data_IF_873600686380
#
_entry.id   IF_873600686380
#
_cell.length_a   1.000
_cell.length_b   1.000
_cell.length_c   1.000
_cell.angle_alpha   90.00
_cell.angle_beta   90.00
_cell.angle_gamma   90.00
#
_symmetry.space_group_name_H-M   'P 1'
#
loop_
_entity.id
_entity.type
_entity.pdbx_description
1 polymer ?
#
# COMPACT_ATOMS: atom_id res chain seq x y z
N UNK A 1 -48.33 -18.36 57.84
CA UNK A 1 -47.82 -19.83 57.45
C UNK A 1 -47.55 -19.93 56.02
N UNK A 2 -46.53 -20.96 55.50
CA UNK A 2 -46.61 -21.24 54.32
C UNK A 2 -46.52 -20.05 52.83
N UNK A 3 -45.27 -19.58 52.47
CA UNK A 3 -44.34 -20.37 51.66
C UNK A 3 -44.11 -20.77 50.18
N UNK A 4 -43.82 -20.24 49.38
CA UNK A 4 -43.61 -20.45 48.47
C UNK A 4 -44.26 -21.32 47.00
N UNK A 5 -44.07 -20.32 45.80
CA UNK A 5 -43.21 -20.04 44.57
C UNK A 5 -43.43 -19.37 43.44
N UNK A 6 -42.45 -18.12 43.50
CA UNK A 6 -42.34 -17.46 42.85
C UNK A 6 -41.41 -18.09 41.34
N UNK A 7 -41.90 -19.01 40.68
CA UNK A 7 -40.98 -19.01 39.31
C UNK A 7 -40.16 -18.11 38.82
N UNK A 8 -38.96 -17.87 39.27
CA UNK A 8 -37.88 -16.76 38.93
C UNK A 8 -37.93 -17.73 37.26
N UNK A 9 -37.94 -16.71 36.07
CA UNK A 9 -37.66 -17.12 34.98
C UNK A 9 -36.34 -17.70 35.05
N UNK A 10 -35.66 -18.44 34.66
CA UNK A 10 -34.31 -19.21 34.29
C UNK A 10 -33.61 -18.10 33.17
N UNK A 11 -32.80 -17.07 33.12
CA UNK A 11 -32.13 -17.05 32.02
C UNK A 11 -31.58 -18.13 30.95
N UNK A 12 -31.91 -17.70 29.64
CA UNK A 12 -31.58 -19.14 28.56
C UNK A 12 -30.60 -18.72 28.73
N UNK A 13 -29.38 -19.78 28.27
CA UNK A 13 -28.21 -19.65 28.40
C UNK A 13 -28.01 -18.82 26.80
N UNK A 14 -27.46 -17.79 26.61
CA UNK A 14 -26.89 -17.28 25.37
C UNK A 14 -26.51 -17.91 24.70
N UNK A 15 -26.97 -18.27 23.40
CA UNK A 15 -26.41 -18.97 22.51
C UNK A 15 -25.03 -18.36 22.00
N UNK A 16 -24.22 -18.44 21.51
CA UNK A 16 -23.18 -17.99 21.25
C UNK A 16 -23.51 -17.48 19.84
N UNK A 17 -23.80 -16.18 19.11
CA UNK A 17 -23.88 -16.06 17.83
C UNK A 17 -22.97 -16.43 17.11
N UNK A 18 -23.14 -17.01 15.99
CA UNK A 18 -22.18 -18.20 15.07
C UNK A 18 -21.26 -17.01 14.79
N UNK A 19 -20.34 -17.89 14.66
CA UNK A 19 -18.72 -17.16 14.45
C UNK A 19 -19.60 -16.50 13.20
N UNK A 20 -19.13 -14.74 12.67
CA UNK A 20 -18.98 -14.74 11.83
C UNK A 20 -17.81 -15.12 10.49
N UNK A 21 -18.66 -15.67 9.37
CA UNK A 21 -17.73 -16.18 8.07
C UNK A 21 -16.68 -15.34 8.21
N UNK A 22 -15.39 -15.42 8.41
CA UNK A 22 -14.33 -14.56 7.64
C UNK A 22 -14.45 -13.80 6.20
N UNK A 23 -14.93 -12.43 6.30
CA UNK A 23 -15.33 -12.09 4.85
C UNK A 23 -14.12 -12.49 3.76
N UNK A 24 -13.86 -12.63 2.70
CA UNK A 24 -13.29 -13.08 1.78
C UNK A 24 -12.08 -11.62 2.17
N UNK A 25 -10.99 -12.39 2.52
CA UNK A 25 -9.98 -11.18 2.90
C UNK A 25 -9.17 -11.07 0.61
N UNK A 26 -9.63 -9.65 0.67
CA UNK A 26 -9.26 -9.29 -1.13
C UNK A 26 -7.47 -9.42 -0.65
N UNK A 27 -6.72 -9.97 -2.02
CA UNK A 27 -5.30 -9.91 -1.57
C UNK A 27 -4.74 -8.45 -1.84
N UNK A 28 -3.94 -7.81 -0.84
CA UNK A 28 -2.81 -7.16 -0.68
C UNK A 28 -2.89 -6.73 -2.05
N UNK A 29 -2.09 -7.44 -3.50
CA UNK A 29 -1.89 -7.03 -4.64
C UNK A 29 -3.11 -6.44 -5.38
N UNK A 30 -4.10 -7.20 -5.39
CA UNK A 30 -5.43 -6.73 -6.11
C UNK A 30 -5.63 -5.17 -5.13
N UNK A 31 -5.83 -4.95 -3.93
CA UNK A 31 -6.14 -3.73 -3.77
C UNK A 31 -5.35 -3.16 -3.81
N UNK A 32 -4.59 -2.78 -3.70
CA UNK A 32 -2.95 -1.67 -4.00
C UNK A 32 -3.67 -1.31 -6.00
N UNK A 33 -2.82 -2.55 -6.58
CA UNK A 33 -3.43 -2.51 -7.86
C UNK A 33 -5.09 -1.40 -8.29
N UNK A 34 -5.80 -1.70 -7.82
CA UNK A 34 -7.43 -1.17 -8.40
C UNK A 34 -6.81 0.36 -7.87
N UNK A 35 -5.88 0.66 -6.36
CA UNK A 35 -5.66 1.80 -5.97
C UNK A 35 -4.69 2.53 -7.25
N UNK A 36 -3.86 2.13 -7.40
CA UNK A 36 -2.65 2.35 -8.38
C UNK A 36 -2.79 2.80 -9.56
N UNK A 37 -4.17 1.61 -10.04
CA UNK A 37 -4.88 1.96 -12.04
C UNK A 37 -5.42 3.32 -11.42
N UNK A 38 -6.74 4.01 -10.15
CA UNK A 38 -7.49 4.73 -9.76
C UNK A 38 -6.33 6.44 -9.65
N UNK A 39 -5.27 6.28 -9.50
CA UNK A 39 -4.11 7.01 -9.54
C UNK A 39 -3.63 8.01 -10.45
N UNK A 40 -3.39 6.86 -11.83
CA UNK A 40 -2.41 6.82 -13.12
C UNK A 40 -4.13 7.73 -13.72
N UNK A 41 -5.56 7.19 -13.57
CA UNK A 41 -6.66 7.68 -13.96
C UNK A 41 -6.36 9.30 -13.56
N UNK A 42 -6.63 9.39 -12.61
CA UNK A 42 -6.78 10.84 -11.89
C UNK A 42 -5.51 11.86 -12.52
N UNK A 43 -4.32 11.38 -12.36
CA UNK A 43 -2.79 11.76 -12.80
C UNK A 43 -3.33 12.11 -14.02
N UNK A 44 -3.70 11.32 -15.36
CA UNK A 44 -4.10 11.41 -16.52
C UNK A 44 -5.21 12.64 -16.80
N UNK A 45 -6.27 12.47 -15.97
CA UNK A 45 -6.71 13.53 -15.79
C UNK A 45 -6.61 14.68 -15.90
N UNK A 46 -5.49 14.78 -15.19
CA UNK A 46 -5.10 16.38 -14.20
C UNK A 46 -3.65 16.57 -15.28
N UNK A 47 -3.61 15.92 -16.03
CA UNK A 47 -2.46 15.98 -17.17
C UNK A 47 -2.26 17.61 -17.68
N UNK A 48 -3.60 18.07 -17.91
CA UNK A 48 -2.96 19.55 -18.40
C UNK A 48 -3.09 20.46 -17.57
N UNK A 49 -3.16 20.34 -16.55
CA UNK A 49 -2.53 20.96 -14.83
C UNK A 49 -1.24 20.94 -14.13
N UNK A 50 -0.62 19.91 -14.78
CA UNK A 50 0.80 19.02 -13.92
C UNK A 50 1.64 19.93 -15.32
N UNK A 51 2.57 20.23 -14.59
CA UNK A 51 3.62 20.73 -14.85
C UNK A 51 4.17 19.74 -15.59
N UNK A 52 5.21 19.98 -16.76
CA UNK A 52 5.59 18.64 -17.68
C UNK A 52 6.85 17.90 -16.50
N UNK A 53 7.56 18.46 -16.41
CA UNK A 53 8.66 18.26 -15.28
C UNK A 53 8.23 17.11 -14.25
N UNK A 54 6.89 17.54 -14.09
CA UNK A 54 6.30 16.72 -12.38
C UNK A 54 5.94 15.76 -13.15
N UNK A 55 5.19 15.63 -14.39
CA UNK A 55 4.53 14.65 -14.87
C UNK A 55 5.25 13.45 -15.35
N UNK A 56 6.44 13.93 -15.49
CA UNK A 56 7.73 13.03 -16.32
C UNK A 56 7.71 12.18 -14.67
N UNK A 57 8.16 12.88 -13.93
CA UNK A 57 8.59 12.08 -12.30
C UNK A 57 7.34 11.31 -11.77
N UNK A 58 5.91 11.72 -11.75
CA UNK A 58 5.18 11.07 -11.68
C UNK A 58 5.00 9.98 -11.92
N UNK A 59 4.67 9.52 -13.54
CA UNK A 59 4.86 8.69 -14.07
C UNK A 59 5.60 7.88 -14.10
N UNK A 60 6.90 8.10 -14.07
CA UNK A 60 7.72 6.98 -13.49
C UNK A 60 8.06 6.53 -12.40
N UNK A 61 7.15 7.16 -11.48
CA UNK A 61 7.34 6.72 -10.15
C UNK A 61 6.39 5.92 -9.93
N UNK A 62 4.68 5.96 -10.81
CA UNK A 62 3.76 5.04 -10.97
C UNK A 62 3.97 3.90 -11.23
N UNK A 63 4.80 3.95 -12.76
CA UNK A 63 5.38 2.57 -13.16
C UNK A 63 6.54 1.98 -12.49
N UNK A 64 7.24 2.35 -11.73
CA UNK A 64 8.28 1.35 -10.42
C UNK A 64 7.32 0.99 -9.24
N UNK A 65 6.50 1.79 -8.86
CA UNK A 65 5.33 1.24 -8.03
C UNK A 65 4.29 -0.26 -8.57
N UNK A 66 4.15 -0.24 -9.91
CA UNK A 66 3.13 -0.94 -10.27
C UNK A 66 4.42 -2.52 -10.71
N UNK A 67 5.55 -2.20 -10.80
CA UNK A 67 6.73 -3.34 -10.73
C UNK A 67 6.49 -3.74 -9.64
N UNK A 68 7.01 -3.08 -8.37
CA UNK A 68 7.04 -3.39 -7.42
C UNK A 68 5.25 -4.74 -7.07
N UNK A 69 4.69 -4.06 -6.88
CA UNK A 69 3.12 -4.85 -7.08
C UNK A 69 3.17 -6.05 -8.05
N UNK A 70 3.88 -6.22 -9.02
CA UNK A 70 3.53 -7.22 -10.16
C UNK A 70 4.91 -8.35 -9.27
N UNK A 71 6.16 -7.58 -8.71
CA UNK A 71 6.93 -8.43 -7.81
C UNK A 71 6.23 -9.17 -6.78
N UNK A 72 5.08 -8.70 -6.00
CA UNK A 72 4.97 -9.25 -5.10
C UNK A 72 3.62 -10.65 -5.18
N UNK A 73 3.19 -11.16 -6.14
CA UNK A 73 2.47 -11.94 -7.26
C UNK A 73 3.39 -13.31 -6.79
N UNK A 74 5.09 -12.83 -6.80
CA UNK A 74 5.96 -13.91 -7.08
C UNK A 74 6.43 -14.11 -5.33
N UNK A 75 7.15 -12.67 -5.33
CA UNK A 75 7.84 -12.97 -3.90
C UNK A 75 6.48 -12.14 -2.76
N UNK A 76 6.18 -12.59 -1.97
CA UNK A 76 5.19 -11.85 -1.07
C UNK A 76 5.76 -10.71 -0.14
N UNK A 77 5.52 -9.61 0.02
CA UNK A 77 5.87 -8.56 0.50
C UNK A 77 6.11 -8.73 1.87
N UNK A 78 7.25 -8.28 2.51
CA UNK A 78 7.38 -8.49 4.19
C UNK A 78 6.13 -6.96 4.85
N UNK A 79 6.10 -7.40 5.74
CA UNK A 79 4.85 -6.52 6.79
C UNK A 79 5.30 -4.83 6.18
N UNK A 80 6.53 -4.55 6.03
CA UNK A 80 7.26 -3.22 6.11
C UNK A 80 7.13 -2.55 4.81
N UNK A 81 7.27 -3.56 3.90
CA UNK A 81 7.06 -3.14 2.17
C UNK A 81 5.63 -3.26 2.38
N UNK A 82 4.73 -3.58 2.45
CA UNK A 82 3.40 -3.79 2.50
C UNK A 82 2.98 -2.04 2.97
N UNK A 83 3.34 -1.96 4.01
CA UNK A 83 3.14 -0.56 4.68
C UNK A 83 3.19 0.52 3.92
N UNK A 84 4.29 0.40 3.75
CA UNK A 84 5.05 1.59 2.84
C UNK A 84 4.83 1.61 1.03
N UNK A 85 4.35 0.50 0.32
CA UNK A 85 3.83 0.57 -0.74
C UNK A 85 2.79 1.37 -0.70
N UNK A 86 1.51 0.87 0.77
CA UNK A 86 0.06 1.22 0.77
C UNK A 86 0.16 2.82 1.32
N UNK A 87 0.82 3.27 2.06
CA UNK A 87 1.62 4.74 2.25
C UNK A 87 1.32 5.48 1.06
N UNK A 88 2.11 5.14 -0.24
CA UNK A 88 2.84 5.48 -1.12
C UNK A 88 1.51 6.03 -2.14
N UNK A 89 0.43 4.86 -2.43
CA UNK A 89 -0.10 4.64 -3.41
C UNK A 89 -1.79 5.29 -2.79
N UNK A 90 -1.74 5.59 -1.63
CA UNK A 90 -3.11 5.49 -0.64
C UNK A 90 -2.78 7.51 0.06
N UNK A 91 -1.39 7.67 0.17
CA UNK A 91 -1.26 9.03 0.94
C UNK A 91 -0.64 10.06 0.17
N UNK A 92 0.75 9.61 -0.13
CA UNK A 92 1.55 10.22 -0.28
C UNK A 92 1.68 10.84 -1.55
N UNK A 93 1.45 10.22 -2.59
CA UNK A 93 1.21 10.83 -3.81
C UNK A 93 0.39 11.16 -4.30
N UNK A 94 -1.12 10.58 -3.63
CA UNK A 94 -2.14 11.40 -4.05
C UNK A 94 -2.55 12.93 -3.12
N UNK A 95 -1.88 12.95 -1.95
CA UNK A 95 -1.91 14.30 -1.26
C UNK A 95 -1.25 15.02 -1.20
N UNK A 96 -0.19 14.78 -2.38
CA UNK A 96 0.74 15.99 -3.04
C UNK A 96 0.65 16.26 -4.65
N UNK A 97 0.15 15.70 -4.65
CA UNK A 97 -0.63 16.16 -6.26
C UNK A 97 -1.86 16.73 -5.58
N UNK A 98 -2.91 16.79 -4.94
CA UNK A 98 -3.89 17.37 -4.66
C UNK A 98 -3.61 18.51 -3.60
N UNK A 99 -2.70 19.04 -3.30
CA UNK A 99 -2.00 20.34 -2.55
C UNK A 99 -1.79 20.90 -3.60
N UNK A 100 -0.69 20.26 -4.44
CA UNK A 100 -0.49 21.48 -5.87
C UNK A 100 -2.13 21.93 -6.35
N UNK A 101 -2.72 20.68 -6.58
CA UNK A 101 -3.90 21.38 -7.53
C UNK A 101 -4.73 22.05 -6.51
N UNK A 102 -5.06 22.17 -5.36
CA UNK A 102 -5.55 23.12 -4.31
C UNK A 102 -4.89 24.55 -4.06
N UNK A 103 -3.51 24.12 -4.76
CA UNK A 103 -2.63 25.74 -4.07
C UNK A 103 -3.17 26.93 -4.82
N UNK A 104 -3.32 28.04 -4.37
CA UNK A 104 -3.24 29.77 -4.47
C UNK A 104 -2.00 30.22 -4.75
N UNK A 105 -0.56 29.65 -4.50
CA UNK A 105 0.65 30.39 -4.44
C UNK A 105 0.36 30.74 -5.99
N UNK A 106 1.90 31.53 -6.12
CA UNK A 106 1.85 31.93 -7.34
C UNK A 106 2.97 30.51 -8.21
N UNK A 107 2.13 30.81 -9.54
CA UNK A 107 2.41 29.01 -10.41
C UNK A 107 3.70 28.88 -10.00
N UNK A 108 5.14 29.78 -10.62
CA UNK A 108 6.34 29.25 -9.95
C UNK A 108 6.84 28.31 -8.97
N UNK A 109 6.29 28.89 -8.05
CA UNK A 109 6.37 28.76 -6.45
C UNK A 109 5.87 27.43 -6.25
N UNK A 110 4.65 27.05 -6.69
CA UNK A 110 3.94 25.81 -6.58
C UNK A 110 4.35 24.88 -7.85
N UNK A 111 4.58 25.33 -8.61
CA UNK A 111 5.49 23.94 -9.59
C UNK A 111 6.76 23.75 -9.39
N UNK A 112 7.15 24.86 -8.45
CA UNK A 112 8.50 24.53 -7.79
C UNK A 112 8.38 22.87 -6.34
N UNK A 113 7.44 23.73 -5.50
CA UNK A 113 6.96 22.58 -4.43
C UNK A 113 7.15 21.26 -4.84
N UNK A 114 5.94 21.69 -6.25
CA UNK A 114 5.24 19.86 -6.38
C UNK A 114 6.42 18.89 -6.86
N UNK A 115 7.50 19.43 -8.01
CA UNK A 115 8.28 18.94 -8.51
C UNK A 115 9.84 18.05 -7.34
N UNK A 116 9.51 19.29 -6.38
CA UNK A 116 10.33 18.75 -5.06
C UNK A 116 10.15 17.42 -4.37
N UNK A 117 8.44 17.84 -4.10
CA UNK A 117 8.18 16.61 -3.30
C UNK A 117 8.23 15.55 -4.32
N UNK A 118 7.78 15.24 -5.31
CA UNK A 118 7.53 14.32 -6.41
C UNK A 118 9.15 13.66 -6.13
N UNK A 119 10.38 14.21 -6.57
CA UNK A 119 11.61 13.72 -6.80
C UNK A 119 11.91 12.93 -4.87
N UNK A 120 11.68 14.07 -3.80
CA UNK A 120 12.02 12.88 -2.80
C UNK A 120 10.95 11.60 -2.70
N UNK A 121 9.97 11.73 -3.10
CA UNK A 121 8.93 10.59 -3.50
C UNK A 121 9.05 9.35 -4.15
N UNK A 122 9.77 10.25 -5.36
CA UNK A 122 10.57 8.55 -6.75
C UNK A 122 12.24 8.34 -5.84
N UNK A 123 12.65 9.11 -5.08
CA UNK A 123 13.51 8.64 -4.33
C UNK A 123 13.30 7.75 -3.39
N UNK A 124 12.29 7.58 -2.67
CA UNK A 124 11.77 6.69 -1.78
C UNK A 124 11.20 5.58 -2.31
N UNK A 125 10.41 5.71 -3.54
CA UNK A 125 10.32 4.32 -4.25
C UNK A 125 11.46 3.64 -4.99
N UNK A 126 12.78 4.26 -5.42
CA UNK A 126 13.87 3.45 -5.60
C UNK A 126 14.41 3.11 -4.51
N UNK A 127 14.37 3.13 -3.70
CA UNK A 127 14.99 3.12 -2.16
C UNK A 127 14.29 1.86 -1.95
N UNK A 128 12.94 1.80 -2.04
CA UNK A 128 11.94 0.33 -1.80
C UNK A 128 12.14 -0.65 -2.78
N UNK A 129 12.92 -0.42 -4.08
CA UNK A 129 13.24 -1.35 -5.02
C UNK A 129 14.68 -2.43 -4.64
N UNK A 130 15.59 -1.15 -4.24
CA UNK A 130 16.43 -1.25 -3.80
C UNK A 130 16.40 -2.72 -3.09
N UNK A 131 15.73 -1.78 -1.89
CA UNK A 131 15.41 -2.86 -0.25
C UNK A 131 15.06 -4.57 -0.63
N UNK A 132 14.02 -4.28 -1.89
CA UNK A 132 13.09 -5.46 -2.04
C UNK A 132 14.24 -6.49 -2.72
N UNK A 133 14.83 -6.23 -4.06
CA UNK A 133 15.88 -6.87 -4.62
C UNK A 133 16.99 -7.20 -3.51
N UNK A 134 17.55 -6.63 -2.73
CA UNK A 134 18.50 -6.46 -1.31
C UNK A 134 18.12 -8.03 -0.51
N UNK A 135 16.44 -8.12 -0.44
CA UNK A 135 16.18 -8.85 0.61
C UNK A 135 15.83 -10.48 0.19
N UNK A 136 15.57 -10.17 -1.62
CA UNK A 136 15.56 -11.94 -2.37
C UNK A 136 17.35 -11.75 -2.07
N UNK A 137 17.88 -11.11 -2.83
CA UNK A 137 19.42 -12.17 -2.87
C UNK A 137 19.96 -12.54 -1.50
N UNK A 138 19.31 -11.82 -0.28
CA UNK A 138 19.85 -12.70 0.73
C UNK A 138 19.31 -13.90 1.36
N UNK A 139 17.50 -14.05 0.42
CA UNK A 139 17.18 -15.27 0.64
C UNK A 139 17.59 -16.36 0.03
N UNK A 140 18.36 -16.14 -1.16
CA UNK A 140 19.02 -17.06 -2.06
C UNK A 140 20.35 -17.23 -1.52
N UNK A 141 21.09 -16.85 -1.08
CA UNK A 141 22.58 -16.98 -0.22
C UNK A 141 22.59 -17.67 0.95
N UNK A 142 21.15 -17.61 1.56
CA UNK A 142 20.97 -18.62 2.82
C UNK A 142 20.75 -19.73 2.48
N UNK A 143 19.19 -19.67 1.72
CA UNK A 143 19.14 -21.26 0.73
C UNK A 143 19.97 -22.08 0.39
N UNK A 144 21.20 -21.34 -0.71
CA UNK A 144 22.45 -22.16 -1.32
C UNK A 144 23.30 -22.56 -0.21
N UNK A 145 23.43 -22.06 0.99
CA UNK A 145 24.60 -22.43 2.20
C UNK A 145 23.91 -23.81 2.95
N UNK A 146 22.23 -23.65 2.56
CA UNK A 146 21.71 -24.72 3.52
C UNK A 146 21.50 -26.01 2.60
N UNK A 147 21.32 -25.98 1.15
CA UNK A 147 21.53 -26.49 0.44
C UNK A 147 23.34 -26.87 0.55
N UNK A 148 24.19 -26.67 0.34
CA UNK A 148 25.45 -27.35 0.52
C UNK A 148 26.20 -27.92 1.73
N UNK A 149 24.91 -27.42 2.93
CA UNK A 149 25.23 -27.91 4.26
C UNK A 149 24.52 -29.31 4.28
N UNK A 150 23.16 -29.50 3.64
CA UNK A 150 22.62 -30.50 3.49
C UNK A 150 23.32 -31.99 2.38
N UNK A 151 23.78 -31.57 1.71
CA UNK A 151 24.22 -32.12 0.36
C UNK A 151 25.39 -32.42 0.19
N UNK A 152 25.89 -31.25 0.19
CA UNK A 152 27.82 -31.13 -0.26
C UNK A 152 28.50 -32.23 1.21
#
# INVERSE_FOLDING_TARGET
MSWLFGRRSQPVPDTPAPAAEPEPQVPFHDTMEGHLRGLFAAAKQSGAALPVPASIVLFSMLDNLNELLDHTLVAPPTLDEQIAIEFMIKDYIPSTVNAFLASRAERATREELLLSQLRLLDGRVHSMVTAVYAHDNAQLEINGRFLREKFG
#
